data_IF_597062350635
#
_entry.id   IF_597062350635
#
_cell.length_a   1.000
_cell.length_b   1.000
_cell.length_c   1.000
_cell.angle_alpha   90.00
_cell.angle_beta   90.00
_cell.angle_gamma   90.00
#
_symmetry.space_group_name_H-M   'P 1'
#
loop_
_entity.id
_entity.type
_entity.pdbx_description
1 polymer ?
#
# COMPACT_ATOMS: atom_id res chain seq x y z
N UNK A 1 -16.46 13.95 11.06
CA UNK A 1 -15.17 13.55 10.78
C UNK A 1 -14.44 15.30 10.72
N UNK A 2 -13.44 14.84 11.76
CA UNK A 2 -12.56 15.54 12.65
C UNK A 2 -11.23 16.07 11.67
N UNK A 3 -11.11 17.75 11.64
CA UNK A 3 -10.31 17.65 10.96
C UNK A 3 -8.66 17.67 11.73
N UNK A 4 -8.47 17.03 13.09
CA UNK A 4 -7.67 16.97 13.32
C UNK A 4 -7.00 15.55 13.48
N UNK A 5 -8.39 14.54 13.19
CA UNK A 5 -7.73 13.07 12.77
C UNK A 5 -6.87 13.37 10.87
N UNK A 6 -7.55 13.92 10.19
CA UNK A 6 -7.14 14.22 8.87
C UNK A 6 -5.75 14.74 8.70
N UNK A 7 -5.53 15.73 9.64
CA UNK A 7 -4.02 16.29 9.64
C UNK A 7 -3.12 15.55 10.33
N UNK A 8 -3.87 14.64 11.35
CA UNK A 8 -2.29 13.61 11.69
C UNK A 8 -2.20 13.08 10.38
N UNK A 9 -3.32 12.06 9.92
CA UNK A 9 -3.72 11.10 8.55
C UNK A 9 -2.62 11.13 7.75
N UNK A 10 -2.45 13.03 7.25
CA UNK A 10 -1.92 13.34 6.48
C UNK A 10 -0.45 13.84 6.40
N UNK A 11 -0.11 13.77 7.71
CA UNK A 11 1.57 13.83 8.12
C UNK A 11 2.33 12.28 8.32
N UNK A 12 1.33 11.44 8.97
CA UNK A 12 1.56 9.74 8.97
C UNK A 12 1.57 9.11 7.28
N UNK A 13 0.84 9.73 6.44
CA UNK A 13 1.03 9.36 5.08
C UNK A 13 2.24 9.90 4.19
N UNK A 14 2.82 11.08 4.66
CA UNK A 14 3.35 12.10 4.08
C UNK A 14 4.77 11.50 4.27
N UNK A 15 5.63 10.66 5.56
CA UNK A 15 6.13 10.50 6.54
C UNK A 15 6.68 12.13 7.47
N UNK A 16 5.92 12.55 7.71
CA UNK A 16 5.90 13.89 7.84
C UNK A 16 5.73 13.86 9.47
N UNK A 17 6.73 14.73 10.05
CA UNK A 17 7.08 14.70 12.12
C UNK A 17 5.83 16.04 12.07
N UNK A 18 5.22 15.74 12.90
CA UNK A 18 4.34 17.23 13.66
C UNK A 18 5.18 17.03 15.05
N UNK A 19 5.32 18.95 14.69
CA UNK A 19 6.19 19.34 16.25
C UNK A 19 5.01 19.62 17.20
N UNK A 20 5.23 18.65 18.42
CA UNK A 20 4.36 19.09 19.51
C UNK A 20 5.16 19.77 20.83
N UNK A 21 4.32 21.07 21.17
CA UNK A 21 5.40 21.85 22.25
C UNK A 21 5.19 21.05 23.12
N UNK A 22 6.21 21.26 24.75
CA UNK A 22 6.49 20.65 25.71
C UNK A 22 5.45 20.93 26.61
N UNK A 23 5.00 22.21 26.20
CA UNK A 23 4.06 22.98 27.06
C UNK A 23 2.54 23.12 26.48
N UNK A 24 1.26 22.86 27.03
CA UNK A 24 0.43 23.11 26.63
C UNK A 24 -0.37 24.85 26.23
N UNK A 25 -0.78 25.07 25.01
CA UNK A 25 -0.64 26.17 24.87
C UNK A 25 -1.90 26.95 24.79
N UNK A 26 -3.22 26.21 24.72
CA UNK A 26 -4.61 25.85 24.36
C UNK A 26 -5.54 25.34 25.09
N UNK A 27 -6.80 25.93 25.69
CA UNK A 27 -7.62 25.52 26.50
C UNK A 27 -8.99 24.62 25.54
N UNK A 28 -9.18 22.91 25.40
CA UNK A 28 -10.00 22.81 24.84
C UNK A 28 -11.61 22.81 25.53
N UNK A 29 -12.23 23.94 24.47
CA UNK A 29 -13.37 24.71 25.41
C UNK A 29 -14.90 23.22 25.02
N UNK A 30 -14.15 22.09 24.41
CA UNK A 30 -15.20 21.00 23.77
C UNK A 30 -15.11 19.83 25.23
N UNK A 31 -14.18 19.82 25.98
CA UNK A 31 -14.60 19.22 27.19
C UNK A 31 -15.70 19.90 28.42
N UNK A 32 -16.77 20.28 28.13
CA UNK A 32 -17.97 20.81 28.88
C UNK A 32 -18.74 20.18 29.03
N UNK A 33 -19.74 19.64 29.99
CA UNK A 33 -20.92 19.01 30.13
C UNK A 33 -22.12 19.27 29.32
N UNK A 34 -21.75 20.01 28.25
CA UNK A 34 -22.84 20.71 27.28
C UNK A 34 -22.58 20.01 26.20
N UNK A 35 -21.22 19.64 25.48
CA UNK A 35 -21.31 18.86 24.35
C UNK A 35 -21.46 17.86 24.09
N UNK A 36 -22.16 17.33 23.04
CA UNK A 36 -22.60 15.48 22.50
C UNK A 36 -21.20 14.62 22.81
N UNK A 37 -19.97 15.02 23.05
CA UNK A 37 -18.99 13.86 22.66
C UNK A 37 -18.20 14.70 23.88
N UNK A 38 -18.73 15.02 25.11
CA UNK A 38 -18.29 15.31 26.03
C UNK A 38 -17.04 13.76 27.27
N UNK A 39 -16.33 13.59 27.01
CA UNK A 39 -15.91 12.38 27.75
C UNK A 39 -15.42 13.12 29.21
N UNK A 40 -16.32 12.72 30.68
CA UNK A 40 -15.98 12.78 31.51
C UNK A 40 -15.16 12.60 31.55
N UNK A 41 -13.73 13.06 33.01
CA UNK A 41 -12.42 12.80 33.23
C UNK A 41 -11.46 12.31 32.22
N UNK A 42 -11.75 12.71 30.90
CA UNK A 42 -10.42 12.97 29.81
C UNK A 42 -9.21 13.20 30.27
N UNK A 43 -8.19 12.69 30.38
CA UNK A 43 -6.90 13.38 30.83
C UNK A 43 -5.93 14.25 30.55
N UNK A 44 -6.81 15.38 29.45
CA UNK A 44 -6.42 16.23 29.24
C UNK A 44 -7.52 16.91 29.25
N UNK A 45 -8.18 17.27 29.96
CA UNK A 45 -9.47 18.01 30.51
C UNK A 45 -8.98 19.18 31.61
N UNK A 46 -7.89 18.89 32.29
CA UNK A 46 -7.28 19.85 33.80
C UNK A 46 -6.08 20.19 33.17
N UNK A 47 -5.41 20.25 31.86
CA UNK A 47 -4.22 21.05 31.85
C UNK A 47 -4.19 22.46 31.84
N UNK A 48 -3.42 22.53 32.43
CA UNK A 48 -3.07 23.98 32.73
C UNK A 48 -2.37 24.80 31.63
N UNK A 49 -2.58 25.87 30.85
CA UNK A 49 -2.11 26.50 29.96
C UNK A 49 -0.66 26.95 30.22
N UNK A 50 -0.05 26.70 29.65
CA UNK A 50 1.97 27.54 29.97
C UNK A 50 2.11 28.38 28.84
N UNK A 51 2.46 29.99 29.55
CA UNK A 51 3.31 30.42 28.35
C UNK A 51 4.45 30.39 27.90
N UNK A 52 5.03 30.86 26.91
CA UNK A 52 6.19 30.23 26.03
C UNK A 52 6.92 31.84 26.27
N UNK A 53 8.13 31.86 26.72
CA UNK A 53 8.84 32.91 26.58
C UNK A 53 9.65 33.45 25.57
N UNK A 54 10.37 31.52 25.25
CA UNK A 54 10.79 31.81 23.74
C UNK A 54 10.59 30.65 23.25
N UNK A 55 10.73 30.30 21.75
CA UNK A 55 11.03 29.25 20.99
C UNK A 55 12.38 28.50 20.76
N UNK A 56 12.57 27.37 21.44
CA UNK A 56 13.80 26.73 21.16
C UNK A 56 13.87 25.27 20.61
N UNK A 57 14.09 25.16 19.43
CA UNK A 57 14.52 24.30 18.25
C UNK A 57 14.98 23.00 18.94
N UNK A 58 15.10 21.61 19.18
CA UNK A 58 15.75 20.73 19.36
C UNK A 58 17.11 20.62 18.44
N UNK A 59 18.16 19.87 18.77
CA UNK A 59 19.24 20.04 18.04
C UNK A 59 19.06 19.28 17.01
N UNK A 60 18.26 18.04 16.91
CA UNK A 60 18.00 17.02 16.12
C UNK A 60 16.01 16.78 15.99
N UNK A 61 15.95 16.28 14.87
CA UNK A 61 14.55 15.98 14.42
C UNK A 61 14.25 14.68 14.63
N UNK A 62 14.32 13.91 15.30
CA UNK A 62 13.70 12.27 15.65
C UNK A 62 11.98 12.17 15.64
N UNK A 63 11.27 11.13 15.51
CA UNK A 63 10.44 10.99 16.46
C UNK A 63 10.37 10.23 17.86
N UNK A 64 9.52 10.83 18.53
CA UNK A 64 9.08 10.71 19.67
C UNK A 64 8.37 9.14 19.85
N UNK A 65 8.79 8.17 19.83
CA UNK A 65 8.34 6.80 19.73
C UNK A 65 7.31 6.81 21.03
N UNK A 66 7.80 6.98 21.99
CA UNK A 66 7.55 6.82 23.37
C UNK A 66 6.07 7.57 23.87
N UNK A 67 6.41 8.94 22.93
CA UNK A 67 5.36 10.38 23.43
C UNK A 67 3.98 9.53 22.62
N UNK A 68 4.27 9.22 21.32
CA UNK A 68 3.27 8.73 20.39
C UNK A 68 2.70 7.47 20.94
N UNK A 69 3.21 6.58 20.98
CA UNK A 69 2.67 5.06 21.76
C UNK A 69 1.46 5.65 23.35
N UNK A 70 2.34 6.77 24.35
CA UNK A 70 1.57 6.93 25.35
C UNK A 70 0.17 8.23 24.90
N UNK A 71 0.13 8.91 23.96
CA UNK A 71 -0.71 9.45 23.56
C UNK A 71 -1.56 9.10 22.70
N UNK A 72 -1.58 7.61 21.61
CA UNK A 72 -2.22 6.99 21.03
C UNK A 72 -2.87 6.06 22.31
N UNK A 73 -2.52 5.09 23.30
CA UNK A 73 -2.85 4.51 24.44
C UNK A 73 -3.93 4.94 25.39
N UNK A 74 -3.66 6.83 25.59
CA UNK A 74 -4.69 7.42 26.46
C UNK A 74 -5.62 8.07 25.17
N UNK A 75 -5.04 8.70 23.95
CA UNK A 75 -6.11 9.05 23.44
C UNK A 75 -7.34 8.60 23.05
N UNK A 76 -7.12 7.39 22.74
CA UNK A 76 -7.75 6.05 21.41
C UNK A 76 -8.23 5.20 22.23
N UNK A 77 -7.35 4.74 24.01
CA UNK A 77 -7.57 4.05 25.00
C UNK A 77 -7.45 2.47 24.03
N UNK A 78 -6.62 2.43 23.34
CA UNK A 78 -5.82 0.91 22.72
C UNK A 78 -5.15 0.55 23.72
N UNK A 79 -5.10 -0.96 23.78
CA UNK A 79 -3.99 -1.20 24.79
C UNK A 79 -2.88 -1.84 23.48
N UNK A 80 -1.70 -1.47 24.70
CA UNK A 80 -0.12 -1.56 23.80
C UNK A 80 -0.07 -2.77 23.19
N UNK A 81 -0.89 -3.76 23.42
CA UNK A 81 -0.87 -5.17 22.85
C UNK A 81 -1.37 -5.18 21.16
N UNK A 82 -2.88 -4.34 21.27
CA UNK A 82 -3.47 -4.05 19.81
C UNK A 82 -2.79 -2.93 19.21
N UNK A 83 -1.68 -2.11 19.70
CA UNK A 83 -1.09 -1.24 19.08
C UNK A 83 0.38 -2.02 18.32
N UNK A 84 0.64 -3.53 18.52
CA UNK A 84 1.56 -4.42 18.27
C UNK A 84 0.48 -4.74 16.71
N UNK A 85 1.96 -4.23 15.90
CA UNK A 85 1.79 -5.43 14.60
C UNK A 85 1.91 -6.62 15.04
N UNK A 86 0.85 -7.36 14.20
CA UNK A 86 0.86 -8.59 14.11
C UNK A 86 2.22 -9.66 14.06
N UNK A 87 2.25 -10.77 15.04
CA UNK A 87 3.81 -11.44 15.15
C UNK A 87 4.02 -12.07 13.48
N UNK A 88 2.89 -12.56 12.86
CA UNK A 88 3.04 -12.94 11.17
C UNK A 88 3.55 -11.29 10.34
N UNK A 89 3.70 -10.23 10.52
CA UNK A 89 4.27 -9.15 10.09
C UNK A 89 5.66 -9.28 10.38
N UNK A 90 6.41 -9.68 11.79
CA UNK A 90 7.71 -9.15 11.81
C UNK A 90 8.47 -10.81 11.16
N UNK A 91 7.49 -11.61 11.56
CA UNK A 91 7.87 -12.96 10.94
C UNK A 91 8.46 -13.04 9.29
N UNK A 92 7.16 -12.18 8.47
CA UNK A 92 7.03 -11.96 7.06
C UNK A 92 8.73 -10.93 6.89
N UNK A 93 9.04 -10.07 7.97
CA UNK A 93 10.15 -9.29 7.42
C UNK A 93 11.63 -10.18 8.23
N UNK A 94 11.25 -10.47 8.81
CA UNK A 94 12.77 -11.54 9.19
C UNK A 94 12.73 -12.40 8.03
N UNK A 95 12.23 -13.47 7.62
CA UNK A 95 12.11 -14.11 6.60
C UNK A 95 12.82 -13.24 5.07
N UNK A 96 12.23 -12.50 4.73
CA UNK A 96 12.55 -11.36 3.76
C UNK A 96 14.14 -11.10 3.73
N UNK A 97 14.56 -10.64 4.79
CA UNK A 97 16.03 -10.35 5.48
C UNK A 97 17.56 -11.32 5.15
N UNK A 98 16.64 -12.10 5.99
CA UNK A 98 17.25 -13.56 5.78
C UNK A 98 17.67 -14.19 4.63
N UNK A 99 16.66 -14.37 3.67
CA UNK A 99 16.27 -14.88 1.78
C UNK A 99 17.48 -13.83 1.69
N UNK A 100 17.25 -12.77 1.48
CA UNK A 100 18.33 -11.63 0.87
C UNK A 100 19.44 -11.94 1.26
N UNK A 101 20.10 -12.14 2.45
CA UNK A 101 21.31 -12.00 3.16
C UNK A 101 22.00 -13.73 2.45
N UNK A 102 21.59 -14.86 2.26
CA UNK A 102 21.95 -16.02 1.64
C UNK A 102 21.95 -16.04 0.80
N UNK A 103 21.89 -15.51 -0.60
CA UNK A 103 21.31 -15.72 -2.03
C UNK A 103 22.79 -15.35 -3.03
N UNK A 104 22.99 -16.05 -3.84
CA UNK A 104 23.80 -16.35 -4.89
C UNK A 104 22.88 -15.73 -5.96
N UNK A 105 23.14 -14.70 -6.86
CA UNK A 105 22.14 -14.04 -7.72
C UNK A 105 21.43 -15.02 -9.06
N UNK A 106 20.16 -15.15 -9.01
CA UNK A 106 19.67 -16.55 -10.29
C UNK A 106 18.22 -15.05 -10.21
N UNK A 107 18.28 -14.46 -11.50
CA UNK A 107 17.10 -13.75 -11.72
C UNK A 107 16.06 -15.03 -12.54
N UNK A 108 15.16 -15.19 -11.66
CA UNK A 108 13.79 -15.79 -12.74
C UNK A 108 12.75 -15.20 -13.41
N UNK A 109 12.99 -14.45 -12.61
CA UNK A 109 11.70 -13.18 -13.22
C UNK A 109 12.43 -12.14 -14.36
N UNK A 110 11.05 -12.06 -15.56
CA UNK A 110 12.05 -11.67 -16.86
C UNK A 110 12.12 -9.89 -16.32
N UNK A 111 13.52 -9.61 -16.62
CA UNK A 111 14.00 -7.96 -16.57
C UNK A 111 13.09 -6.74 -17.79
N UNK A 112 11.82 -7.02 -16.73
CA UNK A 112 10.84 -6.10 -17.76
C UNK A 112 9.86 -5.41 -16.54
N UNK A 113 9.77 -3.68 -16.43
CA UNK A 113 9.23 -3.37 -15.58
C UNK A 113 7.75 -2.62 -16.52
N UNK A 114 6.97 -3.06 -15.64
CA UNK A 114 5.71 -2.17 -16.40
C UNK A 114 4.91 -1.34 -15.22
N UNK A 115 4.56 -0.28 -16.24
CA UNK A 115 3.43 0.98 -15.74
C UNK A 115 2.64 0.88 -16.45
N UNK A 116 0.97 1.68 -16.01
CA UNK A 116 0.16 1.77 -16.49
C UNK A 116 -0.28 3.24 -16.54
N UNK A 117 -0.84 3.73 -17.43
CA UNK A 117 -1.51 4.68 -17.68
C UNK A 117 -2.20 5.51 -18.68
N UNK A 118 -4.06 4.96 -18.68
CA UNK A 118 -4.62 5.11 -19.69
C UNK A 118 -4.93 6.56 -20.60
N UNK A 119 -4.65 7.29 -19.62
CA UNK A 119 -5.32 8.63 -20.23
C UNK A 119 -3.84 9.11 -22.02
N UNK A 120 -4.97 9.14 -22.80
CA UNK A 120 -4.80 9.38 -24.08
C UNK A 120 -3.24 10.58 -24.16
N UNK A 121 -3.29 11.90 -23.66
CA UNK A 121 -2.93 13.26 -22.84
C UNK A 121 -1.44 12.37 -21.93
N UNK A 122 -1.35 11.44 -21.75
CA UNK A 122 -0.06 10.38 -21.13
C UNK A 122 -0.24 11.19 -19.39
N UNK A 123 0.77 10.59 -18.93
CA UNK A 123 0.79 10.87 -17.01
C UNK A 123 1.36 12.43 -17.30
N UNK A 124 0.78 13.65 -16.17
CA UNK A 124 1.12 14.28 -15.99
C UNK A 124 2.56 14.29 -14.82
N UNK A 125 3.67 15.60 -15.56
CA UNK A 125 5.19 15.74 -15.35
C UNK A 125 5.21 14.77 -14.14
N UNK A 126 4.87 15.23 -13.00
CA UNK A 126 5.27 14.76 -11.75
C UNK A 126 5.61 13.27 -11.94
N UNK A 127 4.46 12.35 -12.43
CA UNK A 127 4.33 10.78 -12.57
C UNK A 127 5.65 10.55 -13.61
N UNK A 128 6.23 11.09 -14.49
CA UNK A 128 6.71 10.90 -15.68
C UNK A 128 8.02 10.96 -15.05
N UNK A 129 8.38 12.20 -13.94
CA UNK A 129 9.25 12.42 -12.97
C UNK A 129 9.92 10.95 -12.02
N UNK A 130 8.84 10.60 -11.72
CA UNK A 130 8.70 9.64 -10.67
C UNK A 130 9.11 8.62 -11.44
N UNK A 131 8.74 7.84 -12.28
CA UNK A 131 8.84 6.78 -13.33
C UNK A 131 10.36 7.08 -13.84
N UNK A 132 10.58 7.84 -14.05
CA UNK A 132 12.11 7.84 -14.40
C UNK A 132 13.53 7.43 -13.77
N UNK A 133 13.27 7.72 -12.36
CA UNK A 133 14.10 6.46 -11.20
C UNK A 133 13.96 5.27 -11.76
N UNK A 134 12.62 4.39 -12.23
CA UNK A 134 13.16 2.95 -12.19
C UNK A 134 14.02 2.79 -13.62
N UNK A 135 13.93 3.60 -14.78
CA UNK A 135 14.76 2.82 -15.95
C UNK A 135 16.06 3.38 -15.47
N UNK A 136 16.33 4.72 -14.74
CA UNK A 136 18.18 5.28 -14.72
C UNK A 136 18.80 4.23 -13.17
N UNK A 137 17.87 3.65 -12.56
CA UNK A 137 18.58 3.02 -11.34
C UNK A 137 18.38 1.26 -11.60
N UNK A 138 17.64 0.84 -12.85
CA UNK A 138 17.37 -0.41 -13.52
C UNK A 138 18.00 -0.03 -14.95
N UNK A 139 18.77 -0.15 -15.83
CA UNK A 139 19.16 0.34 -16.89
C UNK A 139 19.48 -1.21 -17.55
N UNK A 140 19.53 -2.44 -16.96
CA UNK A 140 19.52 -3.46 -17.65
C UNK A 140 18.02 -4.00 -17.86
N UNK A 141 16.98 -3.39 -17.27
CA UNK A 141 15.48 -4.00 -17.33
C UNK A 141 14.71 -3.13 -18.21
N UNK A 142 14.03 -4.05 -19.35
CA UNK A 142 13.17 -3.66 -20.41
C UNK A 142 12.23 -2.50 -19.51
N UNK A 143 11.73 -1.13 -19.81
CA UNK A 143 10.91 -0.42 -19.53
C UNK A 143 9.56 -0.48 -21.18
N UNK A 144 8.39 -0.96 -20.24
CA UNK A 144 7.32 -1.26 -21.00
C UNK A 144 5.85 0.12 -20.15
N UNK A 145 5.64 0.62 -20.75
CA UNK A 145 4.16 1.66 -20.78
C UNK A 145 3.27 1.53 -21.21
N UNK A 146 2.07 1.70 -20.95
CA UNK A 146 0.98 0.84 -21.08
C UNK A 146 -0.15 1.94 -21.09
N UNK A 147 -0.27 2.42 -22.04
CA UNK A 147 -1.73 3.44 -22.16
C UNK A 147 -2.56 2.42 -23.03
N UNK A 148 -3.66 2.87 -22.86
CA UNK A 148 -5.19 2.77 -23.40
C UNK A 148 -5.20 1.74 -24.91
N UNK A 149 -4.59 1.94 -25.76
CA UNK A 149 -4.49 1.47 -26.75
C UNK A 149 -3.49 0.38 -27.00
N UNK A 150 -3.02 0.34 -26.32
CA UNK A 150 -1.68 -0.86 -25.91
C UNK A 150 -2.36 -1.58 -24.89
N UNK A 151 -2.84 -1.53 -24.30
CA UNK A 151 -4.25 -2.60 -22.79
C UNK A 151 -5.20 -2.57 -24.38
N UNK A 152 -5.96 -2.10 -25.17
CA UNK A 152 -6.93 -2.66 -25.87
C UNK A 152 -6.14 -3.56 -27.18
N UNK A 153 -5.30 -3.82 -27.58
CA UNK A 153 -4.23 -4.10 -28.41
C UNK A 153 -4.13 -5.41 -27.46
N UNK A 154 -3.52 -5.43 -26.01
CA UNK A 154 -3.39 -6.68 -25.90
C UNK A 154 -4.43 -7.36 -25.27
N UNK A 155 -5.33 -6.84 -24.86
CA UNK A 155 -6.60 -7.78 -24.51
C UNK A 155 -7.14 -8.22 -25.95
N UNK A 156 -7.38 -7.85 -26.85
CA UNK A 156 -7.59 -8.43 -28.31
C UNK A 156 -6.70 -9.78 -28.63
N UNK A 157 -5.26 -9.15 -28.68
CA UNK A 157 -4.50 -10.59 -28.83
C UNK A 157 -4.44 -11.68 -28.26
N UNK A 158 -4.54 -11.60 -26.96
CA UNK A 158 -3.92 -12.24 -25.77
C UNK A 158 -5.52 -12.87 -25.06
N UNK A 159 -6.48 -12.55 -24.61
CA UNK A 159 -7.34 -12.59 -23.93
C UNK A 159 -8.66 -11.99 -24.01
N UNK A 160 -8.78 -12.07 -25.91
CA UNK A 160 -10.51 -11.66 -25.76
C UNK A 160 -11.50 -12.12 -25.32
N UNK A 161 -11.06 -12.99 -24.51
CA UNK A 161 -12.49 -14.06 -23.55
C UNK A 161 -12.75 -13.05 -22.56
N UNK A 162 -11.66 -12.38 -21.99
CA UNK A 162 -11.82 -11.53 -21.10
C UNK A 162 -12.70 -10.22 -20.90
N UNK A 163 -12.84 -9.52 -22.73
CA UNK A 163 -12.91 -8.38 -22.85
C UNK A 163 -14.78 -8.05 -22.39
N UNK A 164 -15.36 -8.87 -22.41
CA UNK A 164 -16.68 -8.67 -21.96
C UNK A 164 -16.58 -8.21 -20.36
N UNK A 165 -16.27 -9.31 -19.62
CA UNK A 165 -16.04 -8.76 -18.35
C UNK A 165 -14.94 -7.40 -17.80
N UNK A 166 -13.88 -7.75 -18.87
CA UNK A 166 -13.17 -5.97 -18.71
C UNK A 166 -14.02 -4.82 -18.54
N UNK A 167 -14.52 -4.61 -19.27
CA UNK A 167 -15.85 -3.67 -20.42
C UNK A 167 -17.01 -3.50 -19.29
N UNK A 168 -16.96 -4.49 -18.59
CA UNK A 168 -18.46 -4.37 -17.46
C UNK A 168 -18.08 -3.50 -16.32
N UNK A 169 -16.65 -3.69 -15.93
CA UNK A 169 -16.15 -3.37 -14.48
C UNK A 169 -16.50 -1.21 -14.51
N UNK A 170 -17.38 -1.20 -13.60
CA UNK A 170 -17.61 0.02 -13.65
C UNK A 170 -17.01 1.49 -13.42
N UNK A 171 -16.05 1.08 -12.87
CA UNK A 171 -14.48 2.28 -12.18
C UNK A 171 -13.27 1.88 -12.96
N UNK A 172 -12.58 2.35 -13.73
CA UNK A 172 -11.63 2.92 -14.59
C UNK A 172 -10.36 2.29 -13.44
N UNK A 173 -10.52 2.76 -12.30
CA UNK A 173 -9.05 1.69 -11.36
C UNK A 173 -8.98 0.60 -11.15
N UNK A 174 -10.89 0.00 -11.22
CA UNK A 174 -10.46 -1.74 -11.35
C UNK A 174 -10.18 -2.05 -12.27
N UNK A 175 -10.52 -1.45 -13.25
CA UNK A 175 -9.49 -2.05 -14.87
C UNK A 175 -8.24 -2.33 -15.03
N UNK A 176 -7.56 -0.83 -13.81
CA UNK A 176 -6.25 -0.82 -14.18
C UNK A 176 -5.68 -1.61 -13.47
N UNK A 177 -6.66 -2.48 -12.00
CA UNK A 177 -6.32 -3.44 -11.02
C UNK A 177 -6.19 -4.54 -12.02
N UNK A 178 -7.44 -4.82 -12.45
CA UNK A 178 -7.37 -6.15 -13.67
C UNK A 178 -6.61 -6.37 -14.49
N UNK A 179 -6.12 -5.47 -15.17
CA UNK A 179 -5.31 -5.55 -16.63
C UNK A 179 -3.94 -5.86 -15.82
N UNK A 180 -3.66 -5.55 -14.76
CA UNK A 180 -1.67 -5.49 -14.08
C UNK A 180 -1.62 -6.89 -14.22
N UNK A 181 -2.30 -7.77 -13.70
CA UNK A 181 -2.59 -9.02 -13.37
C UNK A 181 -2.44 -10.04 -14.78
N UNK A 182 -3.22 -9.62 -15.54
CA UNK A 182 -3.42 -10.25 -17.11
C UNK A 182 -1.82 -9.88 -17.84
N UNK A 183 -1.09 -8.64 -17.37
CA UNK A 183 -0.20 -8.44 -18.14
C UNK A 183 1.40 -8.88 -17.52
N UNK A 184 1.06 -9.24 -16.53
CA UNK A 184 2.33 -10.01 -15.26
C UNK A 184 1.81 -11.58 -15.67
N UNK A 185 1.02 -11.95 -15.66
CA UNK A 185 0.49 -13.69 -16.36
C UNK A 185 1.07 -13.88 -17.77
N UNK A 186 1.13 -12.81 -18.51
CA UNK A 186 1.57 -12.97 -19.88
C UNK A 186 3.03 -13.29 -20.05
N UNK A 187 3.72 -12.06 -19.58
CA UNK A 187 4.76 -11.53 -20.13
C UNK A 187 5.81 -11.98 -18.68
N UNK A 188 5.21 -12.06 -17.66
CA UNK A 188 6.11 -11.89 -15.96
C UNK A 188 6.63 -10.44 -16.32
N UNK A 189 7.71 -10.33 -15.24
CA UNK A 189 8.01 -9.13 -14.89
C UNK A 189 8.00 -8.58 -13.40
N UNK A 190 8.10 -6.74 -13.64
CA UNK A 190 7.71 -6.07 -12.07
C UNK A 190 6.81 -5.18 -12.81
N UNK A 191 5.28 -5.04 -12.47
CA UNK A 191 4.76 -4.28 -12.57
C UNK A 191 5.04 -3.19 -10.94
N UNK A 192 4.42 -1.88 -11.11
CA UNK A 192 4.86 -0.88 -10.11
C UNK A 192 3.59 -0.06 -10.75
N UNK A 193 3.01 0.57 -9.41
CA UNK A 193 2.06 1.92 -9.78
C UNK A 193 2.50 3.25 -10.02
N UNK A 194 2.47 4.04 -11.16
CA UNK A 194 2.95 5.06 -11.56
C UNK A 194 3.46 5.94 -10.60
N UNK A 195 2.94 6.24 -9.34
CA UNK A 195 3.15 6.99 -8.22
C UNK A 195 4.36 6.49 -6.98
N UNK A 196 4.78 5.39 -7.81
CA UNK A 196 5.97 4.83 -6.50
C UNK A 196 7.50 4.87 -7.44
N UNK A 197 7.89 5.87 -6.56
CA UNK A 197 9.47 6.15 -6.52
C UNK A 197 10.26 5.14 -6.34
N UNK A 198 11.63 4.68 -7.17
CA UNK A 198 12.77 3.91 -7.36
C UNK A 198 13.84 4.49 -6.59
N UNK A 199 13.96 3.88 -5.71
CA UNK A 199 15.17 4.39 -4.87
C UNK A 199 16.71 3.64 -5.11
N UNK A 200 16.36 2.17 -5.32
CA UNK A 200 17.72 1.89 -5.27
C UNK A 200 17.47 0.65 -6.96
N UNK A 201 18.67 -0.24 -7.04
CA UNK A 201 18.17 -1.40 -7.96
C UNK A 201 17.56 -2.18 -7.53
N UNK A 202 16.74 -2.85 -8.27
CA UNK A 202 15.56 -3.50 -8.22
C UNK A 202 15.85 -5.50 -7.93
N UNK A 203 16.92 -5.53 -9.04
CA UNK A 203 17.56 -6.72 -8.99
C UNK A 203 17.95 -7.77 -7.82
N UNK A 204 18.44 -7.19 -7.20
CA UNK A 204 18.60 -7.90 -5.44
C UNK A 204 17.97 -8.21 -4.87
N UNK A 205 16.62 -7.49 -4.91
CA UNK A 205 15.42 -7.66 -3.94
C UNK A 205 14.13 -8.95 -4.79
N UNK A 206 14.57 -8.81 -5.99
CA UNK A 206 13.77 -10.08 -6.91
C UNK A 206 14.69 -10.93 -7.09
N UNK A 207 16.00 -11.10 -6.71
CA UNK A 207 16.44 -12.50 -7.07
C UNK A 207 16.06 -13.94 -6.10
N UNK A 208 16.17 -15.10 -6.83
CA UNK A 208 15.70 -16.51 -6.65
C UNK A 208 14.54 -16.52 -6.20
N UNK A 209 13.52 -15.28 -6.28
CA UNK A 209 12.05 -15.75 -6.19
C UNK A 209 11.60 -15.79 -7.66
N UNK A 210 10.65 -16.53 -7.43
CA UNK A 210 9.68 -17.03 -8.99
C UNK A 210 7.84 -15.39 -8.46
N UNK A 211 7.93 -15.02 -7.62
CA UNK A 211 6.48 -14.41 -7.45
C UNK A 211 6.74 -13.10 -6.03
N UNK A 212 6.63 -11.72 -6.40
CA UNK A 212 6.70 -11.44 -5.19
C UNK A 212 5.72 -10.31 -5.37
N UNK A 213 5.12 -9.93 -3.90
CA UNK A 213 4.43 -9.42 -4.08
C UNK A 213 4.24 -8.63 -2.45
N UNK A 214 4.25 -6.67 -2.83
CA UNK A 214 4.75 -5.89 -1.60
C UNK A 214 3.52 -5.75 -1.23
N UNK A 215 4.17 -6.04 -0.12
CA UNK A 215 3.01 -5.57 1.69
C UNK A 215 2.45 -4.08 1.44
N UNK A 216 1.84 -3.91 2.25
CA UNK A 216 0.68 -2.22 1.99
C UNK A 216 1.89 -2.06 3.43
N UNK A 217 1.74 -0.43 3.85
CA UNK A 217 1.88 0.02 4.50
C UNK A 217 1.33 -0.66 6.17
N UNK A 218 1.94 -0.80 7.44
CA UNK A 218 1.50 -1.10 8.57
C UNK A 218 0.27 -0.22 8.95
N UNK A 219 0.48 0.85 8.97
CA UNK A 219 -0.92 1.53 9.23
C UNK A 219 -2.03 1.32 8.68
N UNK A 220 -2.08 0.93 6.94
CA UNK A 220 -2.69 0.58 6.44
C UNK A 220 -3.77 -0.98 7.30
N UNK A 221 -2.60 -1.52 7.32
CA UNK A 221 -3.62 -3.12 7.88
C UNK A 221 -4.31 -2.62 9.51
N UNK A 222 -3.32 -1.80 9.71
CA UNK A 222 -3.77 -1.81 11.20
C UNK A 222 -5.41 -0.81 11.26
N UNK A 223 -5.56 -0.03 9.98
CA UNK A 223 -6.91 0.64 9.94
C UNK A 223 -8.33 -0.43 9.71
N UNK A 224 -7.78 -1.09 8.72
CA UNK A 224 -8.86 -2.53 8.77
C UNK A 224 -8.98 -3.44 9.68
N UNK A 225 -8.29 -3.45 10.73
CA UNK A 225 -7.91 -4.76 11.79
C UNK A 225 -7.65 -5.54 11.11
N UNK A 226 -6.63 -5.87 10.24
CA UNK A 226 -5.84 -7.27 9.67
C UNK A 226 -4.56 -7.46 9.63
N UNK A 227 -3.91 -8.33 10.08
CA UNK A 227 -2.24 -8.46 10.39
C UNK A 227 -1.37 -8.04 9.19
N UNK A 228 -1.61 -7.61 7.84
CA UNK A 228 -1.43 -7.52 6.71
C UNK A 228 -2.20 -7.30 5.92
N UNK A 229 -1.75 -6.73 4.40
CA UNK A 229 -2.15 -6.31 3.13
C UNK A 229 -1.29 -6.73 2.40
N UNK A 230 -1.84 -7.67 1.65
CA UNK A 230 -0.45 -8.25 0.18
C UNK A 230 -1.24 -7.38 -0.88
N UNK A 231 -0.62 -5.87 -0.60
CA UNK A 231 -0.71 -4.93 -1.79
C UNK A 231 -0.86 -5.22 -3.13
N UNK A 232 -1.35 -4.51 -4.12
CA UNK A 232 -1.58 -5.02 -6.11
C UNK A 232 -0.50 -3.61 -6.77
N UNK A 233 0.05 -2.60 -5.94
CA UNK A 233 0.42 -2.09 -6.39
C UNK A 233 2.19 -1.64 -6.73
N UNK A 234 3.05 -2.85 -6.42
CA UNK A 234 4.37 -3.60 -6.40
C UNK A 234 3.72 -5.50 -5.93
N UNK A 235 4.30 -5.94 -8.06
CA UNK A 235 3.78 -7.11 -7.75
C UNK A 235 5.04 -7.33 -9.28
N UNK A 236 5.92 -8.82 -8.99
CA UNK A 236 6.96 -9.11 -9.75
C UNK A 236 6.45 -10.53 -10.06
N UNK A 237 6.45 -11.35 -10.91
CA UNK A 237 6.20 -12.59 -11.25
C UNK A 237 7.03 -13.24 -12.62
N UNK A 238 7.52 -14.61 -12.61
CA UNK A 238 7.42 -15.04 -14.13
C UNK A 238 6.10 -14.96 -14.57
N UNK A 239 6.37 -15.46 -16.01
CA UNK A 239 5.19 -15.71 -16.63
C UNK A 239 4.61 -17.21 -16.39
N UNK A 240 3.07 -16.96 -16.07
CA UNK A 240 2.28 -17.95 -16.06
C UNK A 240 2.11 -19.00 -14.44
N UNK A 241 2.55 -17.59 -13.71
CA UNK A 241 2.39 -18.28 -12.23
C UNK A 241 1.54 -18.93 -12.00
N UNK A 242 1.11 -19.83 -11.01
CA UNK A 242 -0.21 -19.85 -10.77
C UNK A 242 -0.74 -19.29 -10.08
N UNK A 243 -0.18 -18.27 -8.85
CA UNK A 243 -0.77 -17.70 -8.02
C UNK A 243 -1.17 -16.68 -8.64
N UNK A 244 -0.97 -16.25 -9.62
CA UNK A 244 -1.67 -14.77 -10.95
C UNK A 244 -2.65 -15.61 -11.48
N UNK A 245 -2.62 -16.56 -11.81
CA UNK A 245 -3.96 -17.59 -12.51
C UNK A 245 -5.00 -17.42 -11.31
N UNK A 246 -4.82 -17.59 -10.07
CA UNK A 246 -6.16 -17.27 -9.15
C UNK A 246 -6.50 -16.07 -8.91
N UNK A 247 -5.71 -15.22 -8.99
CA UNK A 247 -5.80 -13.37 -8.94
C UNK A 247 -7.05 -13.35 -10.32
N UNK A 248 -6.51 -13.89 -11.77
CA UNK A 248 -6.80 -13.66 -12.49
C UNK A 248 -8.61 -14.21 -12.55
N UNK A 249 -8.95 -15.03 -11.93
CA UNK A 249 -9.86 -16.24 -11.81
C UNK A 249 -10.92 -15.45 -10.61
N UNK A 250 -10.08 -14.81 -9.77
CA UNK A 250 -10.79 -14.16 -8.91
C UNK A 250 -11.55 -13.01 -9.53
N UNK A 251 -10.46 -12.07 -10.22
CA UNK A 251 -11.15 -11.17 -10.80
C UNK A 251 -11.85 -10.68 -11.69
N UNK A 252 -11.76 -11.68 -13.00
CA UNK A 252 -12.52 -12.13 -13.63
C UNK A 252 -13.61 -13.08 -13.71
N UNK A 253 -13.85 -13.94 -12.64
CA UNK A 253 -14.86 -15.43 -12.77
C UNK A 253 -15.40 -15.14 -12.03
N UNK A 254 -15.25 -14.57 -10.66
CA UNK A 254 -16.63 -14.87 -9.78
C UNK A 254 -17.23 -13.53 -9.48
N UNK A 255 -18.26 -13.75 -9.31
CA UNK A 255 -19.87 -12.32 -9.65
C UNK A 255 -19.26 -11.87 -8.59
N UNK A 256 -19.81 -10.26 -8.85
CA UNK A 256 -19.33 -9.72 -7.68
C UNK A 256 -20.77 -8.58 -7.75
N UNK A 257 -21.18 -8.54 -6.58
CA UNK A 257 -22.80 -8.23 -5.89
C UNK A 257 -22.01 -7.11 -5.25
N UNK A 258 -22.28 -5.67 -6.50
CA UNK A 258 -21.58 -4.61 -5.59
C UNK A 258 -22.61 -3.48 -4.89
N UNK A 259 -23.73 -4.47 -4.19
CA UNK A 259 -24.72 -4.02 -3.16
C UNK A 259 -23.98 -4.80 -1.84
N UNK A 260 -22.92 -5.47 -1.73
CA UNK A 260 -22.63 -6.04 -1.02
C UNK A 260 -21.71 -4.85 -0.02
N UNK A 261 -21.42 -3.77 -0.59
CA UNK A 261 -20.18 -3.06 -0.39
C UNK A 261 -20.38 -1.33 0.79
N UNK A 262 -20.32 -1.03 1.44
CA UNK A 262 -20.82 0.37 1.97
C UNK A 262 -20.71 1.33 1.24
N UNK A 263 -19.17 1.25 0.60
CA UNK A 263 -18.65 2.32 -0.45
C UNK A 263 -18.00 1.91 -1.56
N UNK A 264 -17.33 3.20 -2.33
CA UNK A 264 -16.92 3.06 -4.15
C UNK A 264 -15.40 2.07 -3.10
N UNK A 265 -15.08 2.63 -1.94
CA UNK A 265 -13.36 2.39 -1.68
C UNK A 265 -13.54 0.93 -1.47
N UNK A 266 -14.22 0.65 -0.50
CA UNK A 266 -14.76 -1.22 -0.37
C UNK A 266 -14.63 -1.71 -1.57
N UNK A 267 -16.12 -1.63 -2.11
CA UNK A 267 -15.94 -2.49 -3.49
C UNK A 267 -14.63 -2.28 -4.22
N UNK A 268 -13.82 -1.53 -4.45
CA UNK A 268 -12.81 -1.41 -5.18
C UNK A 268 -11.44 -2.36 -4.72
N UNK A 269 -11.03 -2.08 -3.18
CA UNK A 269 -10.05 -3.07 -2.39
C UNK A 269 -10.53 -4.27 -2.28
N UNK A 270 -11.70 -4.74 -2.28
CA UNK A 270 -12.48 -5.99 -2.18
C UNK A 270 -12.24 -6.72 -3.43
N UNK A 271 -12.47 -6.21 -4.65
CA UNK A 271 -12.92 -6.85 -5.87
C UNK A 271 -11.76 -7.15 -6.93
N UNK A 272 -11.20 -6.01 -6.76
CA UNK A 272 -9.88 -6.11 -7.81
C UNK A 272 -8.61 -5.65 -6.97
N UNK A 273 -8.72 -5.02 -6.05
CA UNK A 273 -7.33 -3.99 -5.23
C UNK A 273 -7.09 -5.35 -4.60
N UNK A 274 -6.43 -4.36 -3.12
CA UNK A 274 -5.49 -5.09 -2.31
C UNK A 274 -6.20 -6.06 -0.98
N UNK A 275 -7.51 -5.79 -0.89
CA UNK A 275 -8.07 -6.36 -0.19
C UNK A 275 -7.94 -7.86 -0.44
N UNK A 276 -8.63 -7.96 -1.90
CA UNK A 276 -8.93 -9.03 -3.12
C UNK A 276 -7.72 -9.92 -2.70
N UNK A 277 -6.36 -9.42 -3.55
CA UNK A 277 -5.07 -9.88 -3.22
C UNK A 277 -4.65 -10.39 -2.13
N UNK A 278 -5.29 -10.12 -1.27
CA UNK A 278 -4.31 -9.94 0.36
C UNK A 278 -5.47 -11.65 1.27
N UNK A 279 -6.97 -12.12 0.59
CA UNK A 279 -8.01 -12.78 0.35
C UNK A 279 -7.45 -14.00 -0.64
N UNK A 280 -6.71 -13.74 -2.07
CA UNK A 280 -6.41 -14.82 -2.81
C UNK A 280 -5.41 -15.45 -1.83
N UNK A 281 -3.86 -14.60 -1.41
CA UNK A 281 -3.20 -15.29 -0.93
C UNK A 281 -2.86 -15.84 0.38
N UNK A 282 -4.30 -15.39 1.50
CA UNK A 282 -4.59 -16.26 2.50
C UNK A 282 -4.72 -18.15 2.38
N UNK A 283 -6.22 -17.96 0.85
CA UNK A 283 -6.25 -19.06 0.39
C UNK A 283 -5.16 -19.91 -0.34
N UNK A 284 -4.16 -19.20 -1.16
CA UNK A 284 -3.64 -20.00 -2.29
C UNK A 284 -3.05 -21.40 -1.54
N UNK A 285 -2.86 -22.08 -2.17
CA UNK A 285 -2.21 -23.59 -2.01
C UNK A 285 -0.48 -22.89 -2.70
N UNK A 286 -0.72 -22.02 -3.24
CA UNK A 286 0.91 -21.16 -3.67
C UNK A 286 1.72 -20.12 -2.76
N UNK A 287 0.86 -20.36 -1.82
CA UNK A 287 1.82 -19.04 -0.78
C UNK A 287 3.27 -19.57 -0.29
N UNK A 288 3.38 -20.79 -0.76
CA UNK A 288 4.81 -21.06 -0.37
C UNK A 288 6.00 -20.76 -1.19
N UNK A 289 5.46 -20.14 -2.35
CA UNK A 289 5.79 -20.14 -3.71
C UNK A 289 5.52 -18.45 -4.16
N UNK A 290 5.38 -17.52 -2.97
CA UNK A 290 5.31 -16.01 -3.07
C UNK A 290 5.97 -15.45 -2.27
N UNK A 291 7.09 -14.66 -2.54
CA UNK A 291 7.66 -13.83 -1.36
C UNK A 291 6.41 -12.29 -1.26
N UNK A 292 6.79 -12.49 0.09
CA UNK A 292 6.22 -10.79 0.63
C UNK A 292 7.37 -10.34 0.96
N UNK A 293 7.01 -9.17 -0.14
CA UNK A 293 8.37 -7.83 0.32
C UNK A 293 7.47 -6.65 1.24
N UNK A 294 8.17 -6.61 2.21
CA UNK A 294 7.80 -5.80 3.15
C UNK A 294 7.72 -4.08 2.88
N UNK A 295 7.16 -3.44 3.15
CA UNK A 295 6.51 -1.74 2.92
C UNK A 295 7.78 -0.83 3.27
N UNK A 296 8.29 -1.08 3.77
CA UNK A 296 10.01 -0.74 4.47
C UNK A 296 11.22 -0.95 4.55
#
# INVERSE_FOLDING_TARGET
GFWEAKYAYTNLINNRLSIIPNKNLITKIAYNDKTPHAIKNHPFTNIKNEEIDHIVHPSFICPDIEADLYSQTKEYNTSFEELYMPKEYFYLKEHFVTAIRNNHIHPKIPQIIHQIYEDLAGPPPSLVEISQSWKELNPDWEYRFWNKNDIETFLKTYYPEFIPAYNVFPHNVQRWDAIRYLILYKFGGLYVDMDYECTENITPILCNTECAMGLEPEAHAFRIHVPYIVGNAFMATVPEHPYFKELIDTVFCTEKNSNMYSDLCELILNTTGPCMTTQVYKNSNYQKRVTLIPAE
#
